data_IF_882166765063
#
_entry.id   IF_882166765063
#
_cell.length_a   1.000
_cell.length_b   1.000
_cell.length_c   1.000
_cell.angle_alpha   90.00
_cell.angle_beta   90.00
_cell.angle_gamma   90.00
#
_symmetry.space_group_name_H-M   'P 1'
#
loop_
_entity.id
_entity.type
_entity.pdbx_description
1 polymer ?
#
# COMPACT_ATOMS: atom_id res chain seq x y z
N UNK A 1 12.55 -1.43 10.36
CA UNK A 1 13.65 -0.86 10.02
C UNK A 1 13.56 -0.23 8.80
N UNK A 2 13.84 0.98 8.45
CA UNK A 2 13.59 1.93 6.95
C UNK A 2 14.35 3.17 7.10
N UNK A 3 14.52 3.61 6.13
CA UNK A 3 14.69 5.12 6.02
C UNK A 3 14.00 5.65 4.95
N UNK A 4 13.65 6.73 4.90
CA UNK A 4 12.90 8.21 4.39
C UNK A 4 14.36 8.90 3.80
N UNK A 5 13.81 9.29 2.60
CA UNK A 5 15.08 10.51 2.08
C UNK A 5 14.29 11.24 1.32
N UNK A 6 14.24 12.64 1.45
CA UNK A 6 13.38 13.63 0.82
C UNK A 6 14.41 14.88 0.21
N UNK A 7 14.56 14.54 -1.16
CA UNK A 7 15.08 15.76 -1.96
C UNK A 7 14.33 16.32 -2.58
N UNK A 8 14.80 18.09 -2.70
CA UNK A 8 14.49 19.15 -3.63
C UNK A 8 15.60 20.30 -3.44
N UNK A 9 14.51 21.17 -3.73
CA UNK A 9 15.46 22.92 -3.40
C UNK A 9 14.58 23.65 -2.44
N UNK A 10 15.12 24.24 -1.97
CA UNK A 10 14.39 25.30 -0.99
C UNK A 10 14.75 26.50 -1.72
N UNK A 11 14.21 27.39 -1.37
CA UNK A 11 14.22 29.12 -2.03
C UNK A 11 14.27 30.00 -1.29
N UNK A 12 15.83 30.33 -0.99
CA UNK A 12 16.31 31.47 -0.12
C UNK A 12 15.79 33.03 -0.69
N UNK A 13 15.58 33.40 0.09
CA UNK A 13 14.82 35.08 -0.65
C UNK A 13 15.72 36.05 -0.38
N UNK A 14 16.58 35.98 0.97
CA UNK A 14 17.61 36.66 1.56
C UNK A 14 19.08 35.91 2.11
N UNK A 15 19.67 36.30 1.65
CA UNK A 15 21.15 35.93 1.62
C UNK A 15 21.26 35.92 3.21
N UNK A 16 22.37 34.89 3.96
CA UNK A 16 22.22 34.97 5.47
C UNK A 16 22.10 33.37 5.52
N UNK A 17 22.53 33.37 7.09
CA UNK A 17 23.39 31.96 8.05
C UNK A 17 21.13 31.61 8.58
N UNK A 18 21.21 30.20 8.07
CA UNK A 18 20.20 29.99 8.11
C UNK A 18 20.25 28.13 9.05
N UNK A 19 19.06 28.46 10.20
CA UNK A 19 19.13 27.18 10.87
C UNK A 19 18.00 25.89 10.40
N UNK A 20 18.71 24.79 10.24
CA UNK A 20 17.78 23.79 9.78
C UNK A 20 17.80 22.82 10.49
N UNK A 21 16.48 22.14 10.78
CA UNK A 21 16.57 21.06 11.62
C UNK A 21 15.24 20.13 11.47
N UNK A 22 15.99 18.99 11.74
CA UNK A 22 14.83 17.42 12.02
C UNK A 22 14.02 17.17 13.67
N UNK A 23 12.98 17.36 13.37
CA UNK A 23 12.27 16.36 14.43
C UNK A 23 12.11 15.02 13.84
N UNK A 24 13.30 14.39 13.98
CA UNK A 24 13.28 12.75 14.18
C UNK A 24 13.32 11.58 15.60
N UNK A 25 12.40 10.59 15.06
CA UNK A 25 12.60 9.33 15.79
C UNK A 25 12.64 7.95 14.52
N UNK A 26 13.76 7.57 14.41
CA UNK A 26 15.22 7.97 15.06
C UNK A 26 15.49 8.91 14.36
N UNK A 27 16.86 8.87 14.19
CA UNK A 27 18.16 10.06 13.69
C UNK A 27 17.87 10.08 12.39
N UNK A 28 18.76 10.35 12.35
CA UNK A 28 18.87 11.21 10.57
C UNK A 28 20.12 12.11 10.00
N UNK A 29 20.00 12.74 8.96
CA UNK A 29 21.02 13.74 8.44
C UNK A 29 20.34 14.88 7.38
N UNK A 30 20.70 16.04 7.46
CA UNK A 30 20.49 17.40 6.50
C UNK A 30 21.65 17.73 5.70
N UNK A 31 21.72 17.43 4.79
CA UNK A 31 22.47 18.28 3.67
C UNK A 31 21.83 19.60 2.90
N UNK A 32 22.83 20.52 2.66
CA UNK A 32 22.26 21.66 2.10
C UNK A 32 23.38 22.05 0.79
N UNK A 33 23.39 21.53 -0.42
CA UNK A 33 24.16 21.85 -1.91
C UNK A 33 25.20 21.05 -1.31
N UNK A 34 24.82 19.55 -0.70
CA UNK A 34 25.82 18.67 -0.67
C UNK A 34 26.50 18.38 0.64
N UNK A 35 26.14 19.75 1.03
CA UNK A 35 27.09 20.10 2.74
C UNK A 35 26.36 19.18 3.75
N UNK A 36 26.68 18.37 4.40
CA UNK A 36 26.35 17.56 5.65
C UNK A 36 26.35 18.97 6.69
N UNK A 37 24.99 19.53 6.81
CA UNK A 37 25.22 20.38 8.25
C UNK A 37 24.29 19.91 9.72
N UNK A 38 24.09 18.50 9.40
CA UNK A 38 23.52 18.21 10.78
C UNK A 38 23.55 16.59 10.35
N UNK A 39 23.95 15.79 11.45
CA UNK A 39 24.24 14.33 11.70
C UNK A 39 24.04 14.12 12.70
N UNK A 40 22.71 13.00 13.07
CA UNK A 40 22.63 12.29 13.65
C UNK A 40 22.36 10.83 13.70
N UNK A 41 22.95 9.93 14.01
CA UNK A 41 22.98 8.25 13.91
C UNK A 41 22.91 7.89 14.71
N UNK A 42 22.26 8.04 15.85
CA UNK A 42 21.94 7.52 16.97
C UNK A 42 20.09 7.17 17.07
N UNK A 43 19.79 6.11 17.58
CA UNK A 43 18.51 5.73 17.99
C UNK A 43 17.64 6.18 19.27
N UNK A 44 16.52 7.14 19.08
CA UNK A 44 15.96 7.76 20.35
C UNK A 44 14.67 8.11 20.05
N UNK A 45 13.62 8.46 20.58
CA UNK A 45 12.57 8.81 20.83
C UNK A 45 12.44 10.55 19.94
N UNK A 46 11.52 10.91 19.63
CA UNK A 46 11.38 12.54 18.72
C UNK A 46 12.48 13.13 19.15
N UNK A 47 12.89 13.46 18.62
CA UNK A 47 13.52 15.13 19.07
C UNK A 47 13.96 15.64 18.01
N UNK A 48 14.72 17.07 18.42
CA UNK A 48 15.27 17.77 17.53
C UNK A 48 16.72 17.81 17.14
N UNK A 49 17.11 17.72 16.36
CA UNK A 49 18.15 18.25 15.71
C UNK A 49 18.44 18.85 14.52
N UNK A 50 19.33 19.69 14.53
CA UNK A 50 19.77 21.41 14.34
C UNK A 50 21.29 21.68 13.49
N UNK A 51 21.15 22.19 12.09
CA UNK A 51 21.95 22.34 11.60
C UNK A 51 22.27 23.89 11.05
N UNK A 52 23.24 24.63 10.62
CA UNK A 52 23.47 25.66 9.91
C UNK A 52 23.70 25.28 8.66
N UNK A 53 23.15 26.95 7.80
CA UNK A 53 24.21 26.83 6.55
C UNK A 53 24.18 28.61 6.21
N UNK A 54 25.34 28.81 5.29
CA UNK A 54 25.65 30.32 5.10
C UNK A 54 25.14 30.01 3.79
N UNK A 55 23.43 31.02 3.58
CA UNK A 55 23.42 30.79 1.98
C UNK A 55 23.21 32.10 1.29
N UNK A 56 23.47 31.98 -0.10
CA UNK A 56 22.84 32.72 -1.00
C UNK A 56 21.55 33.11 -1.05
N UNK A 57 21.54 34.76 -1.83
CA UNK A 57 19.68 34.28 -2.62
C UNK A 57 19.39 33.19 -3.64
N UNK A 58 18.70 32.54 -3.50
CA UNK A 58 18.23 31.61 -4.79
C UNK A 58 18.22 30.33 -4.60
N UNK A 59 18.04 29.46 -5.39
CA UNK A 59 17.75 27.91 -4.85
C UNK A 59 18.95 27.11 -4.44
N UNK A 60 18.59 26.92 -3.15
CA UNK A 60 19.47 25.50 -2.61
C UNK A 60 19.27 24.23 -2.75
N UNK A 61 19.36 23.45 -2.97
CA UNK A 61 19.42 21.74 -2.68
C UNK A 61 19.29 21.53 -1.40
N UNK A 62 18.41 20.47 -0.91
CA UNK A 62 18.30 19.71 0.19
C UNK A 62 17.81 18.41 -0.30
N UNK A 63 18.96 18.04 0.88
CA UNK A 63 18.81 16.14 0.99
C UNK A 63 18.81 16.11 2.53
N UNK A 64 17.28 15.29 3.24
CA UNK A 64 16.76 14.77 4.32
C UNK A 64 16.71 13.10 4.40
N UNK A 65 17.52 12.70 5.35
CA UNK A 65 17.10 11.20 5.30
C UNK A 65 16.94 11.04 6.85
N UNK A 66 15.90 10.14 7.20
CA UNK A 66 15.71 9.81 9.02
C UNK A 66 15.76 8.36 8.77
N UNK A 67 16.23 7.66 9.57
CA UNK A 67 15.69 6.28 9.33
C UNK A 67 15.01 5.86 10.97
N UNK A 68 14.92 4.23 10.76
CA UNK A 68 13.58 4.29 11.61
C UNK A 68 14.12 2.65 11.64
N UNK A 69 14.36 2.51 13.25
CA UNK A 69 15.07 1.08 13.98
C UNK A 69 13.40 -0.01 14.24
N UNK A 70 12.70 1.29 15.47
CA UNK A 70 11.98 0.42 15.91
C UNK A 70 11.10 1.11 16.53
N UNK A 71 9.35 0.95 16.85
CA UNK A 71 8.72 1.39 17.90
C UNK A 71 8.12 2.72 16.90
N UNK A 72 8.22 4.21 17.96
CA UNK A 72 7.49 4.94 16.99
C UNK A 72 8.10 6.04 15.85
N UNK A 73 7.87 6.52 14.76
CA UNK A 73 8.55 7.28 13.84
C UNK A 73 7.70 8.75 13.99
N UNK A 74 9.00 9.51 13.26
CA UNK A 74 8.84 10.82 13.07
C UNK A 74 9.48 11.52 12.07
N UNK A 75 9.31 12.66 11.32
CA UNK A 75 10.03 13.25 10.90
C UNK A 75 9.31 14.42 10.42
N UNK A 76 9.96 15.65 10.59
CA UNK A 76 9.57 17.26 10.42
C UNK A 76 10.98 17.58 10.00
N UNK A 77 10.76 18.86 9.01
CA UNK A 77 12.10 19.37 8.56
C UNK A 77 11.74 20.17 8.53
N UNK A 78 12.10 21.60 9.01
CA UNK A 78 11.52 23.03 9.06
C UNK A 78 13.09 24.10 9.27
N UNK A 79 12.66 25.21 8.73
CA UNK A 79 13.88 26.03 9.02
C UNK A 79 13.35 27.19 9.82
N UNK A 80 14.24 27.67 10.25
CA UNK A 80 14.48 29.38 10.58
C UNK A 80 15.52 30.12 9.71
N UNK A 81 15.80 31.41 9.82
CA UNK A 81 16.86 32.71 9.77
C UNK A 81 17.49 32.94 10.92
N UNK A 82 18.81 33.04 10.76
CA UNK A 82 19.60 33.32 11.95
C UNK A 82 20.53 31.88 12.13
N UNK A 83 21.22 32.23 13.07
CA UNK A 83 21.91 30.65 13.98
C UNK A 83 21.61 30.32 15.20
N UNK A 84 20.68 29.52 15.51
CA UNK A 84 19.61 29.10 16.41
C UNK A 84 20.25 27.47 16.62
N UNK A 85 20.37 27.87 18.88
CA UNK A 85 21.06 26.71 19.03
C UNK A 85 19.61 25.33 19.48
N UNK A 86 18.38 26.03 19.28
CA UNK A 86 17.56 24.74 20.22
C UNK A 86 16.47 25.09 19.55
N UNK A 87 15.00 24.38 19.31
CA UNK A 87 13.68 24.41 18.50
C UNK A 87 12.78 26.06 19.30
N UNK A 88 12.43 26.08 18.38
CA UNK A 88 11.50 27.73 18.67
C UNK A 88 9.98 28.01 18.04
N UNK A 89 9.47 27.26 18.49
CA UNK A 89 7.79 27.01 17.68
C UNK A 89 7.40 28.60 16.95
N UNK A 90 8.11 29.63 17.70
CA UNK A 90 7.63 31.25 17.34
C UNK A 90 8.74 31.45 15.96
N UNK A 91 9.32 30.77 15.82
CA UNK A 91 10.86 30.98 14.76
C UNK A 91 10.37 29.97 13.84
N UNK A 92 10.55 28.82 14.30
CA UNK A 92 10.86 27.48 13.20
C UNK A 92 9.61 27.68 12.00
N UNK A 93 9.44 27.32 11.16
CA UNK A 93 8.43 27.22 10.17
C UNK A 93 8.60 25.42 9.44
N UNK A 94 7.69 24.80 9.10
CA UNK A 94 8.14 23.62 8.66
C UNK A 94 8.34 23.89 7.09
N UNK A 95 9.49 23.19 6.27
CA UNK A 95 10.45 23.86 4.84
C UNK A 95 8.84 22.84 4.13
N UNK A 96 8.44 24.29 3.42
CA UNK A 96 7.10 24.08 2.04
C UNK A 96 5.73 23.92 2.76
N UNK A 97 5.97 24.32 4.03
CA UNK A 97 4.73 25.05 4.36
C UNK A 97 4.53 26.93 4.16
N UNK A 98 4.43 27.35 2.84
CA UNK A 98 4.39 28.26 2.60
C UNK A 98 3.85 29.19 2.99
N UNK A 99 2.35 28.74 3.25
CA UNK A 99 0.62 29.31 3.93
C UNK A 99 1.37 29.90 5.47
N UNK A 100 2.08 29.00 6.17
CA UNK A 100 2.51 29.16 7.42
C UNK A 100 3.79 30.18 7.46
N UNK A 101 4.44 30.78 6.71
CA UNK A 101 5.68 31.53 6.43
C UNK A 101 7.13 30.56 6.42
N UNK A 102 7.19 29.11 5.70
CA UNK A 102 7.95 28.07 5.65
C UNK A 102 8.82 28.54 4.29
N UNK A 103 10.05 28.08 4.31
CA UNK A 103 10.75 28.05 3.01
C UNK A 103 9.95 27.72 1.86
N UNK A 104 9.68 28.15 0.96
CA UNK A 104 9.45 27.87 -0.20
C UNK A 104 10.37 26.22 -0.59
N UNK A 105 9.46 25.05 -0.80
CA UNK A 105 10.52 23.99 -1.53
C UNK A 105 9.68 23.12 -2.49
N UNK A 106 10.96 22.60 -3.21
CA UNK A 106 10.01 21.88 -4.48
C UNK A 106 10.73 20.79 -5.01
N UNK A 107 9.90 19.81 -4.76
CA UNK A 107 10.41 18.58 -4.67
C UNK A 107 10.57 17.49 -6.04
N UNK A 108 11.97 17.14 -6.83
CA UNK A 108 11.01 16.42 -7.86
C UNK A 108 10.70 14.89 -7.64
N UNK A 109 9.09 14.84 -8.34
CA UNK A 109 8.98 13.40 -7.59
C UNK A 109 9.56 12.16 -8.71
N UNK A 110 9.30 11.37 -7.91
CA UNK A 110 10.21 10.01 -8.32
C UNK A 110 9.86 9.70 -9.84
N UNK A 111 10.90 9.58 -10.28
CA UNK A 111 10.56 9.70 -12.15
C UNK A 111 10.70 10.85 -12.79
N UNK A 112 10.91 11.57 -12.02
CA UNK A 112 10.73 13.01 -12.97
C UNK A 112 12.10 13.71 -13.43
N UNK A 113 12.90 13.23 -12.22
CA UNK A 113 14.80 13.53 -13.32
C UNK A 113 14.69 12.76 -15.09
N UNK A 114 15.23 13.98 -15.19
CA UNK A 114 15.35 13.59 -17.18
C UNK A 114 14.31 13.18 -18.09
N UNK A 115 12.79 13.69 -17.69
CA UNK A 115 11.73 13.24 -18.27
C UNK A 115 11.33 14.33 -19.65
N UNK A 116 11.87 15.92 -19.24
CA UNK A 116 12.53 16.75 -20.12
C UNK A 116 13.89 16.58 -21.48
N UNK A 117 13.54 16.13 -22.41
CA UNK A 117 14.69 16.09 -23.39
C UNK A 117 14.56 17.46 -24.52
N UNK A 118 13.11 17.79 -24.46
CA UNK A 118 13.07 19.58 -25.12
C UNK A 118 12.09 20.22 -24.44
N UNK A 119 12.73 21.09 -24.08
CA UNK A 119 11.52 22.04 -23.93
C UNK A 119 11.06 23.51 -24.89
N UNK A 120 9.54 22.89 -24.51
CA UNK A 120 9.00 23.98 -25.75
C UNK A 120 8.00 24.78 -24.80
N UNK A 121 8.63 25.13 -23.78
CA UNK A 121 7.56 26.31 -22.80
C UNK A 121 7.88 27.29 -23.44
N UNK A 122 8.07 28.12 -24.21
CA UNK A 122 8.50 29.54 -24.83
C UNK A 122 7.58 29.33 -26.03
N UNK A 123 7.42 27.91 -27.07
CA UNK A 123 7.21 27.76 -27.94
C UNK A 123 5.38 27.72 -27.98
N UNK A 124 5.07 27.37 -26.85
CA UNK A 124 4.19 26.53 -26.14
C UNK A 124 3.06 28.62 -25.75
N UNK A 125 3.95 29.26 -25.07
CA UNK A 125 3.38 30.14 -24.49
C UNK A 125 2.13 30.93 -25.33
N UNK A 126 0.99 30.98 -24.90
CA UNK A 126 -0.08 31.52 -25.64
C UNK A 126 -0.54 30.58 -26.42
N UNK A 127 -0.47 29.23 -26.28
CA UNK A 127 -1.38 27.66 -26.68
C UNK A 127 -1.64 26.94 -26.29
N UNK A 128 -2.82 26.54 -26.60
CA UNK A 128 -3.18 25.14 -25.79
C UNK A 128 -2.86 23.82 -26.16
N UNK A 129 -1.68 23.81 -27.01
CA UNK A 129 -1.43 22.53 -28.10
C UNK A 129 -0.60 22.78 -28.92
N UNK A 130 0.56 21.35 -29.00
CA UNK A 130 1.52 21.69 -29.70
C UNK A 130 1.46 19.98 -31.02
N UNK A 131 1.66 19.72 -31.71
CA UNK A 131 2.16 18.67 -32.56
C UNK A 131 3.07 18.01 -32.22
N UNK A 132 3.98 17.33 -32.04
CA UNK A 132 5.02 16.70 -31.87
C UNK A 132 5.08 15.57 -32.84
N UNK A 133 6.38 15.21 -33.50
CA UNK A 133 6.87 14.46 -34.67
C UNK A 133 8.29 13.84 -34.40
N UNK A 134 7.91 12.44 -33.99
CA UNK A 134 8.77 11.71 -33.52
C UNK A 134 8.74 10.25 -34.82
N UNK A 135 10.16 10.66 -35.39
CA UNK A 135 10.71 9.89 -36.61
C UNK A 135 11.27 8.42 -35.85
N UNK A 136 11.13 7.13 -35.89
CA UNK A 136 12.31 6.50 -35.46
C UNK A 136 12.27 4.97 -36.20
N UNK A 137 13.30 4.61 -36.14
CA UNK A 137 13.85 3.58 -37.35
C UNK A 137 13.23 2.03 -36.23
N UNK A 138 12.44 1.25 -37.22
CA UNK A 138 11.97 -0.45 -36.29
C UNK A 138 12.44 -1.40 -37.81
N UNK A 139 12.06 -2.63 -37.42
CA UNK A 139 12.58 -3.82 -38.08
C UNK A 139 11.13 -4.25 -38.60
N UNK A 140 10.34 -3.45 -38.56
CA UNK A 140 8.94 -3.48 -39.05
C UNK A 140 7.88 -4.42 -37.80
N UNK A 141 6.99 -5.12 -37.97
CA UNK A 141 6.56 -6.04 -37.04
C UNK A 141 6.74 -7.15 -36.64
N UNK A 142 7.74 -7.59 -37.57
CA UNK A 142 8.21 -9.02 -37.61
C UNK A 142 7.30 -10.18 -36.75
N UNK A 143 7.60 -10.71 -35.51
CA UNK A 143 6.63 -11.72 -35.28
C UNK A 143 5.63 -11.03 -34.00
N UNK A 144 6.07 -9.95 -33.86
CA UNK A 144 4.64 -8.88 -33.00
C UNK A 144 3.58 -9.29 -33.02
N UNK A 145 2.83 -9.75 -32.10
CA UNK A 145 1.27 -9.99 -32.09
C UNK A 145 0.55 -8.85 -31.28
N UNK A 146 1.05 -8.38 -30.93
CA UNK A 146 0.98 -7.20 -29.57
C UNK A 146 1.62 -5.68 -29.97
N UNK A 147 1.28 -4.34 -30.02
CA UNK A 147 1.85 -3.42 -29.61
C UNK A 147 0.71 -2.56 -28.39
N UNK A 148 1.99 -1.73 -27.73
CA UNK A 148 1.49 -0.35 -26.98
C UNK A 148 2.31 0.53 -27.03
N UNK A 149 1.35 1.67 -26.93
CA UNK A 149 2.33 2.71 -26.68
C UNK A 149 1.69 2.99 -25.06
N UNK A 150 2.94 3.43 -24.27
CA UNK A 150 3.00 3.97 -23.02
C UNK A 150 3.53 5.27 -23.21
N UNK A 151 2.61 6.50 -22.20
CA UNK A 151 2.97 7.50 -22.38
C UNK A 151 2.93 7.95 -21.28
N UNK A 152 4.06 9.18 -20.76
CA UNK A 152 3.60 9.71 -19.86
C UNK A 152 3.07 11.34 -19.96
N UNK A 153 2.01 11.52 -19.78
CA UNK A 153 1.42 13.24 -20.88
C UNK A 153 0.73 13.70 -19.92
N UNK A 154 0.43 15.02 -19.92
CA UNK A 154 -0.31 16.33 -19.00
C UNK A 154 -0.91 17.10 -20.44
N UNK A 155 -2.39 17.54 -20.81
CA UNK A 155 -3.31 16.88 -20.08
C UNK A 155 -3.95 15.98 -21.05
N UNK A 156 -3.76 15.97 -21.96
CA UNK A 156 -4.49 15.11 -22.87
C UNK A 156 -3.69 15.36 -24.14
N UNK A 157 -3.71 13.81 -25.22
CA UNK A 157 -3.11 13.80 -26.30
C UNK A 157 -4.03 12.75 -27.75
N UNK A 158 -3.30 13.31 -28.95
CA UNK A 158 -4.09 11.90 -29.72
C UNK A 158 -2.88 11.69 -30.42
N UNK A 159 -2.58 10.51 -30.69
CA UNK A 159 -1.35 10.01 -31.52
C UNK A 159 -1.93 8.96 -32.66
N UNK A 160 -1.14 9.17 -33.38
CA UNK A 160 -1.22 8.57 -34.78
C UNK A 160 0.25 7.48 -35.25
N UNK A 161 0.50 6.42 -36.34
CA UNK A 161 1.52 5.59 -36.25
C UNK A 161 1.27 5.72 -37.79
N UNK A 162 2.47 6.16 -38.21
CA UNK A 162 2.34 6.20 -39.87
C UNK A 162 1.14 7.03 -40.08
N UNK A 163 0.60 8.03 -39.80
CA UNK A 163 -0.68 8.45 -40.64
C UNK A 163 -1.52 8.13 -40.06
N UNK A 164 -2.01 6.49 -39.43
CA UNK A 164 -2.88 5.85 -39.19
C UNK A 164 -3.15 6.08 -37.99
N UNK A 165 -4.52 6.83 -37.11
CA UNK A 165 -5.28 6.72 -35.89
C UNK A 165 -4.80 5.45 -34.73
N UNK A 166 -3.97 5.56 -34.02
CA UNK A 166 -3.40 4.74 -32.69
C UNK A 166 -4.63 5.29 -31.93
N UNK A 167 -4.61 6.06 -30.96
CA UNK A 167 -5.19 6.10 -29.64
C UNK A 167 -5.27 7.91 -29.31
N UNK A 168 -6.36 8.00 -28.17
CA UNK A 168 -6.60 9.02 -27.91
C UNK A 168 -6.58 9.06 -26.18
N UNK A 169 -6.20 10.16 -25.43
CA UNK A 169 -6.82 9.97 -24.15
C UNK A 169 -6.98 11.68 -23.53
N UNK A 170 -8.34 12.28 -23.02
CA UNK A 170 -8.63 13.43 -22.46
C UNK A 170 -8.23 14.68 -24.14
N UNK A 171 -8.44 13.97 -25.25
CA UNK A 171 -8.82 14.69 -26.37
C UNK A 171 -9.94 14.70 -26.92
N UNK A 172 -10.50 15.82 -27.77
CA UNK A 172 -12.12 15.77 -27.79
C UNK A 172 -11.83 15.71 -29.28
N UNK A 173 -13.63 14.93 -29.88
CA UNK A 173 -13.52 13.88 -30.42
C UNK A 173 -13.41 14.44 -32.33
N UNK A 174 -13.00 15.60 -32.30
CA UNK A 174 -12.23 16.03 -33.95
C UNK A 174 -11.39 17.29 -32.99
N UNK A 175 -10.17 17.17 -32.72
CA UNK A 175 -8.96 18.50 -32.33
C UNK A 175 -8.99 19.32 -33.92
N UNK A 176 -8.80 19.79 -33.57
CA UNK A 176 -8.41 21.21 -34.56
C UNK A 176 -6.73 21.67 -33.99
N UNK A 177 -6.14 22.68 -34.45
CA UNK A 177 -4.45 22.28 -34.02
C UNK A 177 -4.67 23.20 -32.98
N UNK A 178 -5.61 23.67 -32.26
CA UNK A 178 -5.94 25.07 -31.09
C UNK A 178 -7.02 24.37 -30.10
N UNK A 179 -6.94 22.97 -30.10
CA UNK A 179 -8.26 22.31 -29.25
C UNK A 179 -7.21 22.53 -27.94
N UNK A 180 -8.01 22.69 -26.74
CA UNK A 180 -7.59 22.03 -25.34
C UNK A 180 -8.06 20.35 -25.07
N UNK A 181 -7.13 20.03 -23.97
CA UNK A 181 -8.12 18.74 -23.19
C UNK A 181 -9.50 18.82 -22.57
N UNK A 182 -9.84 17.62 -22.99
CA UNK A 182 -11.43 17.72 -22.41
C UNK A 182 -11.85 17.78 -20.55
N UNK A 183 -10.19 17.15 -20.34
CA UNK A 183 -10.22 17.21 -18.74
C UNK A 183 -8.84 17.37 -18.40
N UNK A 184 -8.37 18.25 -16.88
CA UNK A 184 -7.21 18.24 -16.59
C UNK A 184 -6.99 16.99 -16.32
N UNK A 185 -5.47 16.83 -16.07
CA UNK A 185 -4.42 15.99 -15.06
C UNK A 185 -3.27 16.37 -14.43
N UNK A 186 -3.59 15.70 -13.21
CA UNK A 186 -2.80 16.31 -11.83
C UNK A 186 -1.07 16.46 -12.24
N UNK A 187 -0.40 17.17 -11.84
CA UNK A 187 0.89 17.15 -11.86
C UNK A 187 1.50 15.88 -11.00
N UNK A 188 1.30 15.43 -9.79
CA UNK A 188 1.81 13.66 -9.96
C UNK A 188 1.18 12.63 -11.10
N UNK A 189 0.29 12.76 -11.28
CA UNK A 189 -0.46 11.77 -12.52
C UNK A 189 0.41 12.00 -14.02
N UNK A 190 1.21 13.24 -14.06
CA UNK A 190 2.22 13.31 -15.04
C UNK A 190 2.99 12.61 -15.10
N UNK A 191 3.79 12.19 -13.75
CA UNK A 191 5.03 11.07 -14.20
C UNK A 191 4.81 10.21 -13.90
N UNK A 192 3.56 9.41 -13.80
CA UNK A 192 3.20 7.86 -13.96
C UNK A 192 2.91 7.32 -15.68
N UNK A 193 3.94 6.62 -16.19
CA UNK A 193 3.33 5.80 -17.23
C UNK A 193 1.85 5.11 -17.36
N UNK A 194 1.19 5.66 -18.27
CA UNK A 194 0.17 4.83 -18.62
C UNK A 194 0.27 4.03 -20.37
N UNK A 195 -0.14 2.91 -20.22
CA UNK A 195 -0.07 2.39 -21.24
C UNK A 195 -1.69 2.17 -22.03
N UNK A 196 -1.56 2.52 -23.38
CA UNK A 196 -2.43 2.24 -24.32
C UNK A 196 -2.21 0.81 -25.35
N UNK A 197 -3.40 0.31 -25.42
CA UNK A 197 -3.34 -0.64 -26.50
C UNK A 197 -3.84 -0.29 -27.26
N UNK A 198 -2.45 -0.40 -28.53
CA UNK A 198 -2.59 0.02 -29.80
C UNK A 198 -2.13 -0.90 -31.24
N UNK A 199 -2.77 -2.29 -30.34
CA UNK A 199 -2.55 -3.39 -31.17
C UNK A 199 -3.47 -3.44 -32.54
N UNK A 200 -4.47 -3.16 -32.74
CA UNK A 200 -4.75 -2.94 -34.16
C UNK A 200 -4.24 -2.17 -34.87
N UNK A 201 -3.17 -1.17 -34.49
CA UNK A 201 -2.55 -0.47 -35.56
C UNK A 201 -0.85 -0.74 -35.91
N UNK A 202 -0.80 -1.84 -35.26
CA UNK A 202 0.56 -2.79 -35.62
C UNK A 202 0.56 -3.00 -36.81
N UNK A 203 -0.42 -3.56 -38.31
CA UNK A 203 0.01 -3.61 -39.56
C UNK A 203 0.34 -2.45 -40.13
N UNK A 204 0.60 -1.31 -39.61
CA UNK A 204 0.65 0.51 -39.97
C UNK A 204 2.28 0.26 -39.56
N UNK A 205 3.07 -0.44 -38.43
CA UNK A 205 4.65 -0.65 -38.32
C UNK A 205 5.18 -0.85 -39.24
N UNK A 206 6.45 0.11 -39.87
CA UNK A 206 7.14 -0.67 -41.49
C UNK A 206 8.47 -0.71 -40.79
N UNK A 207 8.99 -1.78 -41.35
CA UNK A 207 10.65 -2.19 -41.50
C UNK A 207 11.29 -0.61 -41.96
N UNK A 208 12.13 -0.42 -41.48
CA UNK A 208 12.82 1.22 -41.63
C UNK A 208 12.40 2.07 -40.82
N UNK A 209 12.09 3.36 -41.67
CA UNK A 209 11.65 4.65 -40.78
C UNK A 209 9.88 4.68 -40.81
N UNK A 210 10.04 4.97 -39.75
CA UNK A 210 8.53 5.00 -38.81
C UNK A 210 8.09 6.69 -38.38
N UNK A 211 6.64 7.09 -38.15
CA UNK A 211 6.82 8.56 -37.14
C UNK A 211 5.40 8.25 -36.40
N UNK A 212 5.73 8.28 -35.38
CA UNK A 212 5.19 8.19 -33.94
C UNK A 212 4.58 10.60 -34.21
N UNK A 213 3.26 10.63 -34.94
CA UNK A 213 2.92 11.52 -34.40
C UNK A 213 1.80 11.86 -33.01
N UNK A 214 1.96 12.92 -32.44
CA UNK A 214 1.13 13.05 -31.42
C UNK A 214 0.48 14.30 -31.12
N UNK A 215 -0.75 14.80 -31.10
CA UNK A 215 -1.40 16.09 -30.83
C UNK A 215 -1.40 15.99 -29.49
N UNK A 216 -0.43 16.73 -28.83
CA UNK A 216 -0.45 17.07 -26.92
C UNK A 216 -1.44 18.01 -26.72
N UNK A 217 -1.74 17.72 -25.47
CA UNK A 217 -3.34 19.37 -25.40
C UNK A 217 -3.35 19.64 -23.78
N UNK A 218 -3.13 20.68 -23.69
CA UNK A 218 -2.79 21.38 -22.50
C UNK A 218 -4.84 21.92 -22.52
N UNK A 219 -5.25 22.17 -21.07
CA UNK A 219 -6.56 22.10 -20.59
C UNK A 219 -6.97 23.91 -20.80
N UNK A 220 -5.69 24.55 -20.98
CA UNK A 220 -5.78 26.38 -21.29
C UNK A 220 -4.36 26.71 -22.39
N UNK A 221 -4.64 28.26 -22.57
CA UNK A 221 -3.09 28.70 -22.78
C UNK A 221 -2.39 29.30 -21.99
N UNK A 222 -2.97 29.17 -20.70
CA UNK A 222 -1.96 29.47 -19.65
C UNK A 222 -1.48 28.31 -18.45
N UNK A 223 -1.65 27.39 -19.01
CA UNK A 223 -1.44 25.86 -18.43
C UNK A 223 0.19 25.57 -18.89
N UNK A 224 1.12 25.50 -17.78
CA UNK A 224 2.01 25.21 -17.72
C UNK A 224 2.92 23.87 -17.43
N UNK A 225 2.10 22.70 -17.63
CA UNK A 225 2.38 21.47 -16.98
C UNK A 225 1.91 20.62 -18.13
N UNK A 226 2.19 21.00 -19.58
CA UNK A 226 2.45 20.61 -20.37
C UNK A 226 3.77 18.88 -20.58
N UNK A 227 3.03 18.01 -20.94
CA UNK A 227 4.23 16.76 -20.99
C UNK A 227 3.71 16.44 -22.19
N UNK A 228 4.75 15.48 -22.74
CA UNK A 228 4.53 14.21 -23.92
C UNK A 228 5.90 13.27 -24.04
N UNK A 229 5.58 12.31 -23.85
CA UNK A 229 6.72 11.43 -23.29
C UNK A 229 5.70 10.13 -23.82
N UNK A 230 6.23 9.46 -25.00
CA UNK A 230 5.44 8.11 -25.89
C UNK A 230 7.09 7.41 -25.71
N UNK A 231 6.44 5.89 -25.28
CA UNK A 231 7.12 4.97 -25.96
C UNK A 231 6.47 4.09 -26.46
N UNK A 232 7.23 3.34 -27.68
CA UNK A 232 6.40 2.23 -28.26
C UNK A 232 7.11 0.68 -27.46
N UNK A 233 6.47 -0.05 -27.24
CA UNK A 233 6.59 -1.49 -27.07
C UNK A 233 5.88 -2.43 -28.05
N UNK A 234 6.58 -3.06 -28.73
CA UNK A 234 6.16 -3.98 -29.29
C UNK A 234 6.46 -5.41 -29.56
N UNK A 235 5.68 -6.48 -29.00
CA UNK A 235 5.70 -7.53 -27.98
C UNK A 235 4.91 -8.90 -29.06
N UNK A 236 5.42 -10.36 -28.32
CA UNK A 236 4.82 -11.59 -29.29
C UNK A 236 5.55 -12.52 -28.00
N UNK A 237 4.05 -13.28 -28.18
CA UNK A 237 4.14 -14.91 -27.14
C UNK A 237 5.61 -15.41 -27.51
N UNK A 238 6.75 -15.75 -26.52
CA UNK A 238 7.52 -16.40 -26.54
C UNK A 238 6.95 -17.88 -26.69
N UNK A 239 7.22 -18.58 -27.75
CA UNK A 239 6.62 -20.23 -28.00
C UNK A 239 7.41 -21.09 -27.15
N UNK A 240 8.53 -20.47 -26.61
CA UNK A 240 9.91 -21.44 -25.90
C UNK A 240 10.05 -21.65 -24.55
N UNK A 241 9.08 -20.49 -23.91
CA UNK A 241 9.55 -20.20 -22.66
C UNK A 241 8.57 -21.32 -21.59
N UNK A 242 8.91 -21.83 -20.58
CA UNK A 242 7.59 -22.11 -19.77
C UNK A 242 6.12 -21.21 -19.67
N UNK A 243 5.12 -21.68 -19.39
CA UNK A 243 4.04 -20.60 -18.76
C UNK A 243 4.79 -19.99 -17.64
N UNK A 244 4.65 -18.69 -17.79
CA UNK A 244 5.24 -17.72 -16.65
C UNK A 244 4.29 -16.57 -16.07
N UNK A 245 3.96 -16.21 -15.14
CA UNK A 245 3.03 -15.35 -14.89
C UNK A 245 3.18 -14.25 -14.19
N UNK A 246 2.65 -13.23 -14.57
CA UNK A 246 3.21 -11.89 -14.08
C UNK A 246 2.41 -11.48 -12.84
N UNK A 247 2.96 -11.31 -11.85
CA UNK A 247 2.12 -11.27 -10.50
C UNK A 247 1.54 -9.97 -10.49
N UNK A 248 0.63 -9.50 -9.14
CA UNK A 248 0.19 -8.56 -9.35
C UNK A 248 0.31 -7.39 -8.99
N UNK A 249 2.31 -7.19 -8.72
CA UNK A 249 3.16 -5.90 -8.25
C UNK A 249 4.15 -5.49 -10.18
N UNK A 250 3.58 -6.89 -10.36
CA UNK A 250 4.59 -6.28 -11.94
C UNK A 250 3.56 -6.53 -13.64
N UNK A 251 2.55 -6.44 -12.98
CA UNK A 251 1.31 -6.13 -13.84
C UNK A 251 1.01 -5.37 -14.74
N UNK A 252 1.11 -5.40 -16.09
CA UNK A 252 1.00 -3.69 -16.51
C UNK A 252 -0.23 -3.51 -17.71
N UNK A 253 -1.30 -3.08 -16.43
CA UNK A 253 -2.82 -3.44 -17.18
C UNK A 253 -2.69 -1.88 -18.07
N UNK A 254 -3.28 -2.06 -19.83
CA UNK A 254 -3.24 -1.72 -20.61
C UNK A 254 -1.96 -1.43 -21.85
N UNK A 255 -0.56 -2.63 -21.55
CA UNK A 255 0.34 -2.88 -22.21
C UNK A 255 0.88 -4.11 -22.03
N UNK A 256 1.69 -4.36 -22.71
CA UNK A 256 2.47 -5.87 -23.11
C UNK A 256 3.19 -5.99 -21.62
N UNK A 257 3.22 -7.01 -20.76
CA UNK A 257 4.27 -7.06 -19.65
C UNK A 257 5.39 -7.54 -20.14
N UNK A 258 6.58 -6.81 -19.42
CA UNK A 258 7.58 -7.28 -19.83
C UNK A 258 8.73 -8.17 -19.12
N UNK A 259 8.42 -8.70 -18.07
CA UNK A 259 9.05 -9.36 -17.03
C UNK A 259 8.23 -10.12 -16.28
N UNK A 260 8.10 -11.43 -16.11
CA UNK A 260 7.85 -12.58 -15.77
C UNK A 260 8.41 -12.45 -14.47
N UNK A 261 7.40 -12.55 -13.49
CA UNK A 261 7.82 -12.29 -12.12
C UNK A 261 7.70 -14.00 -11.15
N UNK A 262 6.87 -15.02 -11.60
CA UNK A 262 6.13 -16.20 -11.04
C UNK A 262 5.99 -17.08 -12.21
N UNK A 263 6.39 -18.38 -11.63
CA UNK A 263 6.12 -19.90 -12.36
C UNK A 263 4.48 -20.64 -12.45
N UNK A 264 3.74 -19.79 -11.59
CA UNK A 264 2.31 -20.11 -11.04
C UNK A 264 1.86 -19.65 -10.18
N UNK A 265 0.64 -20.01 -9.61
CA UNK A 265 0.19 -19.63 -8.38
C UNK A 265 0.02 -21.24 -7.53
N UNK A 266 0.20 -20.82 -6.24
CA UNK A 266 0.20 -21.89 -5.32
C UNK A 266 -1.20 -22.33 -5.25
N UNK A 267 -2.14 -23.66 -5.41
CA UNK A 267 -3.32 -23.69 -5.19
C UNK A 267 -3.31 -23.85 -3.75
N UNK A 268 -4.60 -23.36 -3.61
CA UNK A 268 -5.85 -22.70 -2.57
C UNK A 268 -5.11 -24.18 -1.45
N UNK A 269 -5.00 -23.67 0.12
CA UNK A 269 -4.93 -24.24 0.61
C UNK A 269 -6.14 -25.15 1.33
N UNK A 270 -6.61 -26.34 1.94
CA UNK A 270 -7.83 -26.83 1.96
C UNK A 270 -7.51 -27.94 3.43
N UNK A 271 -8.68 -27.71 4.34
CA UNK A 271 -8.88 -27.96 5.65
C UNK A 271 -9.64 -28.88 5.33
N UNK A 272 -9.33 -30.16 6.46
CA UNK A 272 -10.52 -31.08 6.36
C UNK A 272 -11.39 -31.22 7.33
N UNK A 273 -11.15 -30.06 8.18
CA UNK A 273 -12.52 -29.98 9.32
C UNK A 273 -12.62 -28.56 9.51
N UNK A 274 -13.82 -27.92 9.02
CA UNK A 274 -14.54 -26.17 8.55
C UNK A 274 -14.68 -25.81 10.19
N UNK A 275 -14.92 -24.56 9.69
CA UNK A 275 -14.64 -23.82 10.83
C UNK A 275 -16.17 -24.04 11.56
N UNK A 276 -16.70 -23.33 12.90
CA UNK A 276 -17.34 -23.52 13.63
C UNK A 276 -17.80 -24.10 14.87
N UNK A 277 -18.77 -24.59 16.01
CA UNK A 277 -18.95 -24.89 16.89
C UNK A 277 -18.60 -26.28 17.08
N UNK A 278 -17.46 -26.20 18.58
CA UNK A 278 -17.51 -27.41 18.84
C UNK A 278 -17.16 -27.83 20.14
N UNK A 279 -17.87 -29.04 20.38
CA UNK A 279 -17.69 -29.88 22.21
C UNK A 279 -17.31 -30.91 22.56
N UNK A 280 -15.92 -31.53 21.59
CA UNK A 280 -15.44 -32.46 21.77
C UNK A 280 -14.03 -31.84 20.86
N UNK A 281 -12.75 -33.00 20.85
CA UNK A 281 -11.59 -32.78 20.11
C UNK A 281 -11.71 -33.03 18.72
N UNK A 282 -11.04 -32.18 17.89
CA UNK A 282 -11.15 -32.53 16.76
C UNK A 282 -10.10 -32.42 15.71
N UNK A 283 -9.28 -33.72 14.89
CA UNK A 283 -8.46 -33.28 14.45
C UNK A 283 -8.25 -32.59 12.60
N UNK A 284 -7.70 -31.58 12.62
CA UNK A 284 -7.27 -30.60 11.58
C UNK A 284 -6.07 -30.81 10.64
N UNK A 285 -6.93 -31.48 9.75
CA UNK A 285 -5.22 -31.55 8.31
C UNK A 285 -5.80 -30.21 7.16
N UNK A 286 -4.45 -29.99 6.96
CA UNK A 286 -4.52 -28.64 6.25
C UNK A 286 -3.57 -29.21 5.00
N UNK A 287 -3.74 -29.06 3.41
CA UNK A 287 -3.30 -29.43 2.32
C UNK A 287 -3.46 -28.60 1.56
N UNK A 288 -2.36 -28.89 0.31
CA UNK A 288 -2.57 -28.28 -0.91
C UNK A 288 -2.31 -28.97 -2.11
N UNK A 289 -2.90 -28.77 -3.17
CA UNK A 289 -2.75 -29.92 -4.29
C UNK A 289 -1.25 -29.66 -4.94
N UNK A 290 -1.08 -28.67 -4.79
CA UNK A 290 0.31 -28.23 -5.24
C UNK A 290 1.47 -29.20 -5.01
N UNK A 291 2.22 -30.16 -5.62
CA UNK A 291 3.33 -30.61 -4.88
C UNK A 291 4.69 -30.10 -4.55
N UNK A 292 5.55 -30.30 -3.08
CA UNK A 292 6.54 -29.49 -3.04
C UNK A 292 6.20 -28.61 -2.42
N UNK A 293 5.21 -27.76 -2.58
CA UNK A 293 4.63 -26.74 -1.58
C UNK A 293 4.61 -26.65 -0.10
N UNK A 294 5.28 -25.55 1.03
CA UNK A 294 5.20 -25.65 2.26
C UNK A 294 3.74 -24.83 2.87
N UNK A 295 3.25 -25.31 3.34
CA UNK A 295 2.32 -25.20 4.07
C UNK A 295 3.01 -24.84 5.69
N UNK A 296 2.50 -23.39 5.95
CA UNK A 296 2.96 -23.15 7.29
C UNK A 296 1.53 -22.16 7.80
N UNK A 297 1.51 -21.94 9.46
CA UNK A 297 0.23 -21.95 10.07
C UNK A 297 0.40 -20.67 11.28
N UNK A 298 -0.59 -20.64 11.99
CA UNK A 298 -0.03 -19.81 13.23
C UNK A 298 -1.79 -19.88 13.91
N UNK A 299 -1.54 -19.50 15.52
CA UNK A 299 -2.64 -20.23 15.66
C UNK A 299 -2.70 -19.08 16.97
N UNK A 300 -1.84 -17.72 17.14
CA UNK A 300 -1.90 -16.72 18.15
C UNK A 300 -2.74 -15.76 17.15
N UNK A 301 -3.83 -16.01 15.87
CA UNK A 301 -4.12 -14.94 14.89
C UNK A 301 -2.96 -14.07 14.57
N UNK A 302 -1.72 -14.35 14.35
CA UNK A 302 -0.56 -13.55 13.47
C UNK A 302 -1.01 -14.28 12.18
N UNK A 303 -0.67 -13.33 11.14
CA UNK A 303 -1.04 -13.54 9.46
C UNK A 303 0.81 -14.48 9.41
N UNK A 304 0.04 -15.49 8.83
CA UNK A 304 1.50 -16.82 8.06
C UNK A 304 2.03 -16.27 7.15
N UNK A 305 3.47 -16.33 7.06
CA UNK A 305 4.26 -16.34 5.34
C UNK A 305 5.34 -17.12 5.13
N UNK A 306 5.83 -16.93 3.97
CA UNK A 306 6.85 -17.99 3.76
C UNK A 306 7.74 -18.06 5.04
N UNK A 307 8.14 -17.23 5.64
CA UNK A 307 9.30 -17.54 7.26
C UNK A 307 8.36 -16.65 7.96
N UNK A 308 7.27 -17.17 8.42
CA UNK A 308 6.70 -16.38 10.03
C UNK A 308 5.28 -18.06 9.84
N UNK A 309 5.34 -18.16 11.25
CA UNK A 309 4.60 -19.39 11.43
C UNK A 309 5.30 -20.70 11.47
N UNK A 310 4.71 -21.48 12.04
CA UNK A 310 4.94 -23.02 12.06
C UNK A 310 4.82 -23.86 10.81
N UNK A 311 5.67 -24.66 10.34
CA UNK A 311 5.57 -25.46 9.25
C UNK A 311 4.63 -26.96 9.59
N UNK A 312 3.69 -27.39 8.72
CA UNK A 312 2.41 -28.02 8.81
C UNK A 312 3.46 -29.35 8.21
N UNK A 313 3.15 -30.16 9.34
CA UNK A 313 3.94 -31.41 8.81
C UNK A 313 2.96 -32.41 9.66
N UNK A 314 1.82 -32.15 10.26
CA UNK A 314 0.77 -33.20 10.57
C UNK A 314 -0.43 -32.85 11.10
N UNK A 315 -1.43 -33.51 10.84
CA UNK A 315 -3.19 -32.71 11.43
C UNK A 315 -2.70 -32.71 12.98
N UNK A 316 -3.43 -31.09 13.41
CA UNK A 316 -3.57 -30.49 14.32
C UNK A 316 -4.77 -31.01 15.02
N UNK A 317 -4.56 -31.31 16.29
CA UNK A 317 -5.37 -31.47 17.72
C UNK A 317 -5.91 -29.94 18.15
N UNK A 318 -7.18 -29.68 17.54
CA UNK A 318 -7.95 -28.76 18.60
C UNK A 318 -8.93 -29.23 19.54
N UNK A 319 -8.17 -28.99 21.07
CA UNK A 319 -9.36 -29.12 22.08
C UNK A 319 -9.91 -28.23 22.62
N UNK A 320 -9.71 -27.08 22.42
CA UNK A 320 -10.04 -25.72 22.67
C UNK A 320 -10.16 -24.67 21.55
N UNK A 321 -11.06 -23.41 21.85
CA UNK A 321 -11.36 -22.47 21.17
C UNK A 321 -10.09 -22.29 20.25
N UNK A 322 -9.96 -22.52 18.93
CA UNK A 322 -8.55 -21.96 18.84
C UNK A 322 -8.90 -21.25 16.81
N UNK A 323 -7.83 -20.45 16.86
CA UNK A 323 -8.01 -19.77 15.52
C UNK A 323 -6.97 -20.29 14.81
N UNK A 324 -6.71 -20.94 13.48
CA UNK A 324 -6.00 -21.13 12.62
C UNK A 324 -6.01 -20.55 11.23
N UNK A 325 -4.59 -19.65 10.73
CA UNK A 325 -4.22 -19.25 9.38
C UNK A 325 -3.28 -19.98 8.76
N UNK A 326 -3.51 -20.29 7.75
CA UNK A 326 -2.39 -20.70 7.01
C UNK A 326 -2.33 -20.04 5.81
N UNK A 327 -1.22 -20.74 5.24
CA UNK A 327 -0.44 -19.79 3.91
C UNK A 327 0.33 -21.33 3.35
N UNK A 328 0.13 -21.70 1.90
CA UNK A 328 1.40 -22.43 1.12
C UNK A 328 1.89 -21.96 0.25
N UNK A 329 3.34 -22.07 -0.04
CA UNK A 329 4.20 -21.38 -0.54
C UNK A 329 5.27 -22.37 -1.20
N UNK A 330 5.60 -21.61 -2.51
CA UNK A 330 6.56 -22.20 -3.26
C UNK A 330 7.37 -21.33 -3.49
N UNK A 331 8.95 -21.84 -4.23
CA UNK A 331 10.01 -20.87 -4.55
C UNK A 331 9.76 -20.42 -5.98
N UNK A 332 9.35 -19.26 -5.98
CA UNK A 332 9.41 -19.04 -7.53
C UNK A 332 7.77 -18.67 -8.05
N UNK A 333 6.86 -19.19 -6.87
CA UNK A 333 5.29 -18.75 -7.46
C UNK A 333 4.67 -18.07 -6.25
N UNK A 334 3.42 -17.36 -6.61
CA UNK A 334 2.80 -16.71 -6.22
C UNK A 334 2.25 -17.58 -4.70
N UNK A 335 2.35 -17.09 -3.20
CA UNK A 335 1.57 -17.63 -2.53
C UNK A 335 0.42 -17.65 -2.91
N UNK A 336 -0.36 -18.80 -1.75
CA UNK A 336 -2.34 -18.64 -1.17
C UNK A 336 -2.01 -17.40 -0.68
N UNK A 337 -3.55 -17.41 -0.86
CA UNK A 337 -3.95 -16.02 0.51
C UNK A 337 -3.50 -16.97 1.48
N UNK A 338 -4.24 -16.05 2.75
CA UNK A 338 -4.05 -16.53 3.66
C UNK A 338 -5.83 -16.78 4.49
N UNK A 339 -5.89 -18.35 4.57
CA UNK A 339 -7.07 -19.33 4.98
C UNK A 339 -7.12 -19.34 6.27
N UNK A 340 -8.47 -18.45 7.27
CA UNK A 340 -8.21 -18.60 8.50
C UNK A 340 -9.47 -19.76 8.37
N UNK A 341 -9.60 -20.64 9.81
CA UNK A 341 -10.23 -21.13 10.23
C UNK A 341 -10.97 -20.79 11.71
N UNK A 342 -11.77 -20.44 12.55
CA UNK A 342 -12.03 -20.52 14.11
C UNK A 342 -13.03 -21.39 13.94
N UNK A 343 -12.29 -21.99 15.15
CA UNK A 343 -12.51 -23.59 16.07
C UNK A 343 -13.79 -22.82 17.34
N UNK A 344 -14.52 -22.91 17.63
CA UNK A 344 -15.28 -21.96 18.88
C UNK A 344 -15.71 -23.19 19.54
N UNK A 345 -15.16 -23.37 21.24
CA UNK A 345 -15.64 -24.28 22.28
C UNK A 345 -16.19 -23.38 22.92
N UNK A 346 -17.38 -24.15 23.42
CA UNK A 346 -18.53 -22.74 24.27
C UNK A 346 -18.08 -22.80 25.72
N UNK A 347 -17.61 -24.20 25.94
CA UNK A 347 -17.07 -24.26 27.48
C UNK A 347 -15.94 -23.53 27.52
N UNK A 348 -14.71 -23.37 26.27
CA UNK A 348 -13.87 -22.40 26.79
C UNK A 348 -14.01 -21.21 26.83
N UNK A 349 -15.48 -20.48 25.80
CA UNK A 349 -15.81 -19.10 25.93
C UNK A 349 -15.94 -18.55 26.81
N UNK A 350 -17.39 -19.60 27.78
CA UNK A 350 -17.82 -18.89 28.87
C UNK A 350 -16.93 -18.97 30.06
N UNK A 351 -15.32 -19.46 29.72
CA UNK A 351 -14.47 -19.12 31.15
C UNK A 351 -13.31 -17.89 30.22
N UNK A 352 -13.72 -17.57 29.21
CA UNK A 352 -12.37 -16.92 28.99
C UNK A 352 -12.01 -15.91 29.84
N UNK A 353 -11.10 -15.98 30.17
CA UNK A 353 -10.37 -14.36 30.69
C UNK A 353 -11.22 -14.34 32.04
N UNK A 354 -11.60 -15.59 33.02
CA UNK A 354 -12.44 -15.51 33.92
C UNK A 354 -12.05 -14.47 35.39
N UNK A 355 -10.86 -14.52 35.25
CA UNK A 355 -10.39 -13.34 36.13
C UNK A 355 -9.80 -11.84 35.76
N UNK A 356 -10.50 -12.02 34.67
CA UNK A 356 -10.24 -10.73 33.99
C UNK A 356 -8.79 -10.34 33.34
N UNK A 357 -8.27 -11.37 33.63
CA UNK A 357 -6.72 -11.33 33.05
C UNK A 357 -6.36 -10.99 31.60
N UNK A 358 -5.89 -10.70 31.15
CA UNK A 358 -5.63 -10.61 29.57
C UNK A 358 -4.88 -11.60 28.97
N UNK A 359 -5.29 -12.67 28.09
CA UNK A 359 -5.21 -13.95 27.47
C UNK A 359 -3.65 -13.79 27.18
N UNK A 360 -3.03 -14.76 26.95
CA UNK A 360 -1.20 -14.68 26.90
C UNK A 360 -1.42 -14.09 25.28
N UNK A 361 -0.51 -13.35 25.54
CA UNK A 361 -0.04 -12.35 24.10
C UNK A 361 -1.03 -10.76 23.98
N UNK A 362 -2.52 -11.15 24.88
CA UNK A 362 -2.59 -9.99 25.23
C UNK A 362 -2.35 -8.43 25.65
N UNK A 363 -2.39 -7.43 25.33
CA UNK A 363 -1.91 -6.11 26.85
C UNK A 363 -2.95 -5.76 27.65
N UNK A 364 -2.88 -5.48 28.65
CA UNK A 364 -3.80 -5.05 29.64
C UNK A 364 -4.69 -3.77 29.47
N UNK A 365 -3.72 -2.92 28.24
CA UNK A 365 -4.24 -1.81 28.09
C UNK A 365 -4.39 -1.77 26.44
N UNK A 366 -5.15 -0.82 25.80
CA UNK A 366 -4.89 -0.36 24.23
C UNK A 366 -3.78 0.11 23.67
N UNK A 367 -2.17 0.20 24.84
CA UNK A 367 -1.49 1.40 24.30
C UNK A 367 -2.42 3.26 24.19
N UNK A 368 -3.15 3.15 24.70
CA UNK A 368 -3.64 4.46 25.23
C UNK A 368 -4.06 4.41 27.15
N UNK A 369 -4.85 5.13 27.21
CA UNK A 369 -5.61 4.87 28.70
C UNK A 369 -6.65 3.99 28.71
N UNK A 370 -6.59 3.80 27.99
CA UNK A 370 -8.06 2.50 27.80
C UNK A 370 -7.48 1.08 27.88
N UNK A 371 -8.57 1.04 29.16
CA UNK A 371 -7.68 -0.60 30.00
C UNK A 371 -9.14 -1.26 29.10
N UNK A 372 -8.23 -2.69 28.87
CA UNK A 372 -9.10 -3.16 28.15
C UNK A 372 -10.14 -4.56 29.09
N UNK A 373 -11.13 -4.81 29.20
CA UNK A 373 -11.92 -6.15 29.82
C UNK A 373 -11.85 -7.34 28.95
N UNK A 374 -10.98 -8.01 29.00
CA UNK A 374 -11.55 -8.97 28.28
C UNK A 374 -11.93 -10.49 28.30
N UNK A 375 -12.53 -10.18 30.18
CA UNK A 375 -13.15 -11.66 30.88
C UNK A 375 -14.51 -11.42 30.24
N UNK A 376 -15.37 -12.82 30.21
CA UNK A 376 -16.48 -13.02 30.18
C UNK A 376 -16.65 -12.84 31.80
N UNK A 377 -17.63 -11.72 32.50
CA UNK A 377 -18.39 -11.71 33.26
C UNK A 377 -18.94 -12.88 34.19
N UNK A 378 -18.13 -13.89 35.23
CA UNK A 378 -18.35 -14.94 36.27
C UNK A 378 -19.27 -14.55 36.96
N UNK A 379 -20.09 -13.32 37.27
CA UNK A 379 -21.72 -13.05 38.14
C UNK A 379 -22.50 -13.38 36.73
N UNK A 380 -22.52 -13.72 35.24
CA UNK A 380 -23.07 -13.60 34.95
C UNK A 380 -23.29 -14.92 34.20
N UNK A 381 -21.69 -15.59 34.43
CA UNK A 381 -21.82 -17.03 33.24
C UNK A 381 -22.24 -18.08 34.90
N UNK A 382 -21.59 -17.70 35.87
CA UNK A 382 -22.25 -18.69 36.91
C UNK A 382 -23.90 -18.19 38.03
N UNK A 383 -24.48 -17.35 37.22
CA UNK A 383 -25.50 -16.91 37.93
C UNK A 383 -26.36 -17.99 37.93
N UNK A 384 -27.31 -18.00 39.30
CA UNK A 384 -27.57 -19.77 39.84
C UNK A 384 -28.95 -18.93 40.20
N UNK A 385 -29.17 -17.96 39.58
CA UNK A 385 -30.96 -17.65 38.52
C UNK A 385 -30.96 -17.90 36.89
N UNK A 386 -31.37 -18.92 36.12
CA UNK A 386 -31.22 -19.22 35.03
C UNK A 386 -31.90 -18.73 33.82
N UNK A 387 -32.74 -17.03 34.60
CA UNK A 387 -33.51 -16.41 33.92
C UNK A 387 -32.20 -14.72 33.52
N UNK A 388 -31.58 -15.02 34.73
CA UNK A 388 -30.19 -13.93 34.16
C UNK A 388 -29.13 -14.41 33.76
N UNK A 389 -28.83 -15.75 33.92
CA UNK A 389 -27.75 -16.03 33.37
C UNK A 389 -27.33 -17.45 33.70
N UNK A 390 -25.76 -18.27 33.55
CA UNK A 390 -25.70 -19.11 34.43
C UNK A 390 -24.88 -20.18 33.10
N UNK A 391 -24.36 -21.44 32.93
CA UNK A 391 -23.06 -21.83 31.85
C UNK A 391 -23.99 -22.41 30.95
N UNK A 392 -25.62 -23.01 31.16
CA UNK A 392 -25.96 -23.77 30.62
C UNK A 392 -26.84 -22.62 30.06
N UNK A 393 -27.35 -21.49 30.11
CA UNK A 393 -28.18 -20.21 29.50
C UNK A 393 -27.46 -19.55 28.58
N UNK A 394 -26.25 -19.15 29.00
CA UNK A 394 -25.10 -18.38 28.30
C UNK A 394 -24.71 -19.38 27.02
N UNK A 395 -24.12 -20.43 27.00
CA UNK A 395 -23.84 -21.13 25.93
C UNK A 395 -25.63 -21.23 25.03
N UNK A 396 -26.15 -21.83 25.75
CA UNK A 396 -27.68 -21.96 24.67
C UNK A 396 -27.78 -20.40 23.89
N UNK A 397 -27.15 -19.27 24.69
CA UNK A 397 -27.11 -18.18 23.70
C UNK A 397 -26.19 -17.65 22.77
N UNK A 398 -25.13 -18.26 22.93
CA UNK A 398 -23.93 -18.33 22.53
C UNK A 398 -24.88 -19.43 20.97
N UNK A 399 -24.77 -20.10 21.06
CA UNK A 399 -25.08 -21.02 19.93
C UNK A 399 -26.87 -20.75 19.27
N UNK A 400 -27.66 -19.34 19.91
CA UNK A 400 -28.93 -19.37 19.45
C UNK A 400 -28.72 -18.43 17.79
N UNK A 401 -27.92 -18.04 17.80
CA UNK A 401 -27.53 -17.16 16.40
C UNK A 401 -25.98 -17.11 15.93
N UNK A 402 -25.91 -16.54 15.00
CA UNK A 402 -24.58 -16.64 14.05
C UNK A 402 -23.26 -16.02 14.61
N UNK A 403 -22.24 -16.22 14.59
CA UNK A 403 -21.05 -15.53 15.14
C UNK A 403 -20.21 -15.41 14.01
N UNK A 404 -19.91 -13.67 14.22
CA UNK A 404 -18.66 -13.03 13.24
C UNK A 404 -17.02 -13.16 13.92
N UNK A 405 -16.69 -13.68 13.62
CA UNK A 405 -14.74 -14.11 13.94
C UNK A 405 -14.66 -13.12 13.32
N UNK A 406 -13.27 -12.63 13.51
CA UNK A 406 -12.59 -11.28 12.90
C UNK A 406 -11.35 -11.28 13.48
N UNK A 407 -10.58 -11.74 12.94
CA UNK A 407 -8.77 -11.96 12.82
C UNK A 407 -7.98 -11.39 12.51
N UNK A 408 -6.87 -10.57 13.00
CA UNK A 408 -5.95 -9.44 12.02
C UNK A 408 -4.81 -9.83 13.42
N UNK A 409 -3.63 -9.59 13.11
CA UNK A 409 -2.47 -9.19 14.02
C UNK A 409 -2.60 -8.05 14.98
N UNK A 410 -2.20 -8.33 16.16
CA UNK A 410 -2.81 -7.62 17.17
C UNK A 410 -2.10 -6.29 16.62
N UNK A 411 -1.14 -5.66 16.53
CA UNK A 411 -1.04 -4.54 16.01
C UNK A 411 -1.72 -3.38 15.21
N UNK A 412 -2.86 -4.58 14.58
CA UNK A 412 -3.88 -3.56 14.13
C UNK A 412 -4.70 -3.06 14.80
N UNK A 413 -5.15 -4.17 15.84
CA UNK A 413 -6.05 -3.55 16.69
C UNK A 413 -5.97 -2.49 17.72
N UNK A 414 -4.63 -2.73 18.20
CA UNK A 414 -3.86 -2.03 19.25
C UNK A 414 -2.60 -1.38 19.31
N UNK A 415 -2.36 0.15 20.02
CA UNK A 415 -0.96 0.82 19.78
C UNK A 415 -0.39 -0.05 20.54
N UNK A 416 0.42 -1.42 19.82
CA UNK A 416 1.83 -1.71 20.28
C UNK A 416 2.92 -2.18 19.29
N UNK A 417 4.05 -1.23 19.61
CA UNK A 417 5.68 -1.48 19.25
C UNK A 417 5.40 -0.03 18.45
N UNK A 418 4.69 0.58 18.53
CA UNK A 418 4.34 2.20 17.94
C UNK A 418 3.34 1.80 16.60
N UNK A 419 2.51 1.01 16.66
CA UNK A 419 1.43 0.93 15.58
C UNK A 419 0.41 1.83 16.00
N UNK A 420 -0.40 1.90 14.88
CA UNK A 420 -1.70 2.72 14.82
C UNK A 420 -3.01 1.70 14.87
N UNK A 421 -3.06 1.23 15.76
CA UNK A 421 -4.43 -0.01 16.02
C UNK A 421 -5.84 0.70 16.29
N UNK A 422 -6.36 0.10 15.45
CA UNK A 422 -8.42 1.00 14.90
C UNK A 422 -9.14 0.80 16.24
N UNK A 423 -8.88 -0.06 17.29
CA UNK A 423 -9.67 0.08 18.21
C UNK A 423 -9.15 1.39 19.44
N UNK A 424 -7.72 1.32 19.22
CA UNK A 424 -6.84 2.02 20.10
C UNK A 424 -7.06 3.96 19.50
N UNK A 425 -7.58 3.62 18.45
CA UNK A 425 -7.76 5.35 17.95
C UNK A 425 -9.61 4.88 17.04
N UNK A 426 -10.13 4.76 18.01
CA UNK A 426 -11.68 4.66 17.40
C UNK A 426 -12.32 6.20 16.92
N UNK A 427 -11.68 7.32 17.11
CA UNK A 427 -11.65 8.34 15.96
C UNK A 427 -11.49 8.95 14.70
N UNK A 428 -10.26 7.66 14.12
CA UNK A 428 -9.52 7.63 13.19
C UNK A 428 -10.32 7.49 11.80
N UNK A 429 -9.85 7.96 10.86
CA UNK A 429 -11.08 8.33 9.64
C UNK A 429 -10.48 8.04 8.28
N UNK A 430 -10.75 7.88 7.36
CA UNK A 430 -10.65 7.41 5.67
C UNK A 430 -9.54 6.47 5.45
N UNK A 431 -8.94 6.32 4.20
CA UNK A 431 -8.60 4.90 4.32
C UNK A 431 -7.31 4.61 4.95
N UNK A 432 -6.34 5.98 5.82
CA UNK A 432 -4.86 5.06 6.54
C UNK A 432 -5.66 4.52 8.03
N UNK A 433 -6.73 4.60 7.95
CA UNK A 433 -7.38 3.78 8.95
C UNK A 433 -8.39 2.60 8.82
N UNK A 434 -7.94 1.90 7.97
CA UNK A 434 -8.36 0.31 7.33
C UNK A 434 -7.50 -0.46 7.87
N UNK A 435 -7.67 -1.29 8.58
CA UNK A 435 -6.69 -2.45 8.97
C UNK A 435 -7.03 -3.77 7.98
N UNK A 436 -6.33 -4.45 7.58
CA UNK A 436 -6.52 -5.82 6.77
C UNK A 436 -7.04 -6.85 7.94
N UNK A 437 -8.23 -7.77 7.89
CA UNK A 437 -8.63 -8.31 8.47
C UNK A 437 -9.65 -9.70 7.91
N UNK A 438 -9.54 -11.08 8.37
CA UNK A 438 -10.02 -11.81 8.00
C UNK A 438 -11.31 -12.45 8.56
N UNK A 439 -12.47 -12.00 7.88
CA UNK A 439 -14.08 -12.15 8.74
C UNK A 439 -14.57 -13.60 8.31
N UNK A 440 -14.78 -14.56 9.17
CA UNK A 440 -15.47 -15.44 9.26
C UNK A 440 -16.94 -15.27 9.68
N UNK A 441 -18.21 -15.72 8.80
CA UNK A 441 -19.41 -15.90 9.34
C UNK A 441 -19.71 -17.67 9.91
N UNK A 442 -20.02 -17.50 11.12
CA UNK A 442 -20.32 -19.07 11.75
C UNK A 442 -21.48 -19.04 12.09
N UNK A 443 -22.30 -19.97 11.34
CA UNK A 443 -23.63 -20.28 11.80
C UNK A 443 -24.15 -21.42 13.28
N UNK A 444 -25.01 -21.49 14.20
CA UNK A 444 -24.66 -22.32 15.14
C UNK A 444 -24.84 -23.47 14.40
N UNK A 445 -24.34 -24.71 15.25
CA UNK A 445 -25.01 -26.26 14.48
C UNK A 445 -26.16 -26.33 14.70
N UNK A 446 -26.84 -27.28 13.76
CA UNK A 446 -27.81 -27.83 14.06
C UNK A 446 -27.95 -29.26 12.50
N UNK A 447 -29.13 -30.21 13.43
CA UNK A 447 -29.05 -31.71 12.57
C UNK A 447 -29.18 -31.45 11.48
N UNK A 448 -29.12 -30.62 10.44
CA UNK A 448 -29.05 -30.70 9.09
C UNK A 448 -27.78 -30.00 9.06
N UNK A 449 -27.26 -29.00 9.61
CA UNK A 449 -25.62 -28.70 9.11
C UNK A 449 -24.61 -28.46 10.63
N UNK A 450 -24.31 -29.95 11.33
CA UNK A 450 -23.42 -29.82 12.72
C UNK A 450 -22.46 -28.74 12.42
N UNK A 451 -21.64 -28.56 11.18
CA UNK A 451 -20.41 -27.97 10.94
C UNK A 451 -21.20 -26.96 9.97
N UNK A 452 -22.36 -26.55 9.63
CA UNK A 452 -22.62 -25.48 8.81
C UNK A 452 -22.40 -25.86 7.32
N UNK A 453 -23.20 -25.10 6.50
CA UNK A 453 -23.36 -24.95 4.84
C UNK A 453 -23.05 -23.71 4.04
N UNK A 454 -23.23 -22.58 4.73
CA UNK A 454 -23.24 -21.18 4.27
C UNK A 454 -22.40 -20.12 4.79
N UNK A 455 -21.39 -20.94 5.54
CA UNK A 455 -20.23 -19.91 6.50
C UNK A 455 -18.96 -19.74 5.07
N UNK A 456 -18.52 -18.50 5.35
CA UNK A 456 -17.66 -18.27 4.58
C UNK A 456 -16.63 -17.23 5.09
N UNK A 457 -15.39 -17.30 4.77
CA UNK A 457 -14.20 -16.46 5.04
C UNK A 457 -14.18 -15.31 3.90
N UNK A 458 -13.59 -14.19 4.47
CA UNK A 458 -13.37 -12.78 3.41
C UNK A 458 -12.33 -12.52 3.93
N UNK A 459 -11.10 -12.30 3.33
CA UNK A 459 -10.04 -11.01 3.72
C UNK A 459 -10.95 -9.56 3.22
N UNK A 460 -10.95 -8.63 4.63
CA UNK A 460 -11.38 -7.57 4.25
C UNK A 460 -10.35 -6.55 5.17
N UNK A 461 -10.69 -5.18 4.56
CA UNK A 461 -10.77 -3.96 5.39
C UNK A 461 -11.36 -3.51 6.49
N UNK A 462 -11.30 -3.39 7.60
CA UNK A 462 -11.98 -2.53 8.97
C UNK A 462 -11.61 -1.88 9.37
N UNK A 463 -13.04 -0.89 9.43
CA UNK A 463 -12.67 0.86 10.24
C UNK A 463 -13.65 0.39 11.65
N UNK A 464 -13.19 0.30 12.64
CA UNK A 464 -14.39 0.74 14.03
C UNK A 464 -14.33 2.12 13.69
N UNK A 465 -15.76 2.90 14.26
CA UNK A 465 -16.40 3.97 14.23
C UNK A 465 -17.07 3.63 15.59
N UNK A 466 -16.43 4.67 16.59
CA UNK A 466 -17.30 4.65 18.13
C UNK A 466 -16.43 4.28 19.02
N UNK A 467 -16.47 5.31 20.22
CA UNK A 467 -15.85 5.10 21.53
C UNK A 467 -16.07 5.74 22.53
#
# INVERSE_FOLDING_TARGET
NYAVMATGNITITSAGTYTFGLNSDDGGRILIDGVEIMRDDNWHGAQDSLGTATLTAGQHTFQVVMFEGYYGDCLEFFAAPGNRSSFDANVFRLVGDTANGGLAATTTPQGAGGVIGTDISAALAGRSSAYVRMPFASTGPGTATALSLVMRYNDGFTAWLNGTPAISANSPASPAWNSVATAPRSTALTFFRQGFNITPVLPSLANGQNLLAIHGLNTSTTDNTFLIQPEIIAGHIDPTSLPVFYGSGLATPGWINGTPSSLGTVADTQFSTRRGFYTSPVSVAISTTTPGAVIRYTTDSSTPSATHGTIYTAPLQVSSTTVIRAVATLEGWDPTNVDTQTYVFPDDVITQSADGSPPPGWPATSGTDQVLDHGMDPDIVNHANPEIGGSAKVKAALLAIPTVSITTDLPNLLNIGGSQGIYSNPYGRGFAWERPVSMEWINPPSDANPNGTSEFQIDAGMRIRGG
#
